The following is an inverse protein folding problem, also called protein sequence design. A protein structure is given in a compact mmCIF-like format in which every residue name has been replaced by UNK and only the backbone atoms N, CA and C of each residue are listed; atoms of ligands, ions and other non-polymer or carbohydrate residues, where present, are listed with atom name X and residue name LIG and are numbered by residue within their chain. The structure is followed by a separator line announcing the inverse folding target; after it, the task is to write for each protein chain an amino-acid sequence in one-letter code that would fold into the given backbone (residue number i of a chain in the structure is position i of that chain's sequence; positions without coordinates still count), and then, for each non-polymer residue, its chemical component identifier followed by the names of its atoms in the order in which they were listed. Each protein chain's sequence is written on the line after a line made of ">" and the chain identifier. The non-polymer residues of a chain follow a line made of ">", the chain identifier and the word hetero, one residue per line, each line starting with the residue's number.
data_IF_065457373569
#
_entry.id   IF_065457373569
#
_cell.length_a   1.000
_cell.length_b   1.000
_cell.length_c   1.000
_cell.angle_alpha   90.00
_cell.angle_beta   90.00
_cell.angle_gamma   90.00
#
_symmetry.space_group_name_H-M   'P 1'
#
loop_
_entity.id
_entity.type
_entity.pdbx_description
1 polymer ?
#
# COMPACT_ATOMS: atom_id res chain seq x y z
N UNK A 1 19.40 31.98 15.53
CA UNK A 1 17.87 32.13 14.70
C UNK A 1 17.01 31.16 15.46
N UNK A 2 15.55 31.75 15.34
CA UNK A 2 14.75 30.79 16.11
C UNK A 2 14.38 29.55 15.32
N UNK A 3 14.03 28.62 15.50
CA UNK A 3 13.63 27.40 14.86
C UNK A 3 12.25 27.32 15.22
N UNK A 4 11.51 27.44 13.77
CA UNK A 4 10.20 27.31 13.81
C UNK A 4 9.82 25.67 14.19
N UNK A 5 8.91 25.90 15.27
CA UNK A 5 7.79 24.29 15.84
C UNK A 5 6.98 24.76 15.82
N UNK A 6 6.06 23.44 14.78
CA UNK A 6 4.56 23.46 15.12
C UNK A 6 3.89 24.10 16.00
N UNK A 7 2.31 24.86 15.58
CA UNK A 7 1.87 25.37 16.92
C UNK A 7 0.85 24.39 17.55
N UNK A 8 0.72 23.13 16.73
CA UNK A 8 -0.29 22.20 17.61
C UNK A 8 0.04 20.92 17.98
N UNK A 9 -0.33 20.90 19.81
CA UNK A 9 -0.05 20.21 20.40
C UNK A 9 0.10 18.70 20.26
N UNK A 10 -0.57 18.25 19.17
CA UNK A 10 -0.78 16.60 19.28
C UNK A 10 0.27 16.05 18.22
N UNK A 11 0.76 17.47 17.87
CA UNK A 11 1.84 17.10 16.68
C UNK A 11 3.33 16.27 17.18
N UNK A 12 3.80 15.56 16.33
CA UNK A 12 5.12 14.99 17.07
C UNK A 12 6.40 16.43 16.89
N UNK A 13 6.02 17.40 16.00
CA UNK A 13 6.99 18.56 15.86
C UNK A 13 6.36 19.84 16.53
N UNK A 14 5.88 19.41 17.49
CA UNK A 14 5.60 20.61 18.34
C UNK A 14 6.47 21.03 19.02
N UNK A 15 7.51 20.05 19.80
CA UNK A 15 8.58 20.08 20.54
C UNK A 15 9.81 19.99 19.56
N UNK A 16 10.07 19.95 18.54
CA UNK A 16 10.63 19.96 17.64
C UNK A 16 11.26 20.75 16.64
N UNK A 17 12.79 21.29 16.49
CA UNK A 17 12.88 21.76 15.31
C UNK A 17 12.20 21.85 13.77
N UNK A 18 11.63 22.17 12.99
CA UNK A 18 11.16 21.98 11.82
C UNK A 18 12.50 22.40 10.64
N UNK A 19 12.36 21.97 9.84
CA UNK A 19 13.27 22.08 8.42
C UNK A 19 13.42 23.49 8.48
N UNK A 20 14.60 24.43 7.91
CA UNK A 20 14.01 26.01 7.44
C UNK A 20 13.57 26.05 6.22
N UNK A 21 12.41 26.82 6.37
CA UNK A 21 11.92 26.81 5.07
C UNK A 21 10.14 26.20 5.40
N UNK A 22 10.32 25.00 5.87
CA UNK A 22 8.67 24.90 6.09
C UNK A 22 7.76 25.42 6.22
N UNK A 23 7.12 26.33 5.40
CA UNK A 23 5.75 26.55 5.39
C UNK A 23 4.68 26.16 5.57
N UNK A 24 4.58 25.02 6.12
CA UNK A 24 3.80 23.97 6.63
C UNK A 24 4.25 22.77 7.52
N UNK A 25 3.77 22.44 8.44
CA UNK A 25 3.85 21.25 9.22
C UNK A 25 3.99 19.81 8.30
N UNK A 26 4.80 19.15 7.92
CA UNK A 26 4.58 18.13 7.30
C UNK A 26 3.57 16.75 8.22
N UNK A 27 3.65 17.25 9.49
CA UNK A 27 2.97 15.88 9.95
C UNK A 27 1.48 16.26 10.12
N UNK A 28 0.96 17.38 10.33
CA UNK A 28 -0.24 17.64 10.79
C UNK A 28 -0.92 18.87 9.92
N UNK A 29 -0.27 19.00 8.53
CA UNK A 29 -0.30 19.67 7.67
C UNK A 29 -0.60 21.53 8.08
N UNK A 30 -0.20 21.63 9.74
CA UNK A 30 -0.31 22.89 10.21
C UNK A 30 0.43 24.16 9.58
N UNK A 31 0.16 25.09 9.27
CA UNK A 31 0.43 26.27 8.62
C UNK A 31 1.41 26.96 9.73
N UNK A 32 2.89 27.42 9.22
CA UNK A 32 3.92 27.75 10.19
C UNK A 32 4.06 29.26 9.64
N UNK A 33 4.02 30.18 10.70
CA UNK A 33 4.62 31.54 10.06
C UNK A 33 3.22 32.49 10.32
N UNK A 34 3.24 33.75 10.73
CA UNK A 34 2.61 34.82 10.72
C UNK A 34 1.54 35.16 9.26
N UNK A 35 1.00 34.55 8.99
CA UNK A 35 -0.15 35.18 8.01
C UNK A 35 -0.59 36.61 8.20
N UNK A 36 0.26 37.57 7.67
CA UNK A 36 -0.15 38.92 7.64
C UNK A 36 -1.00 38.43 6.08
N UNK A 37 -2.89 38.81 6.69
CA UNK A 37 -3.86 38.60 6.04
C UNK A 37 -3.59 39.71 4.29
N UNK A 38 -3.28 39.10 3.18
CA UNK A 38 -3.65 40.08 2.07
C UNK A 38 -5.26 41.25 2.06
N UNK A 39 -4.78 42.12 2.65
CA UNK A 39 -5.99 43.04 2.17
C UNK A 39 -6.24 43.32 1.16
N UNK A 40 -7.55 42.57 0.60
CA UNK A 40 -8.25 43.30 -0.43
C UNK A 40 -7.69 43.15 -1.82
N UNK A 41 -8.32 41.69 -1.99
CA UNK A 41 -8.78 41.45 -3.84
C UNK A 41 -9.84 40.79 -3.59
N UNK A 42 -11.09 41.23 -3.97
CA UNK A 42 -12.45 40.55 -3.79
C UNK A 42 -12.24 39.34 -4.48
N UNK A 43 -13.17 38.17 -3.92
CA UNK A 43 -13.25 36.48 -4.35
C UNK A 43 -13.70 36.58 -5.14
N UNK A 44 -13.33 35.54 -6.59
CA UNK A 44 -13.92 35.53 -7.86
C UNK A 44 -15.16 35.05 -7.64
N UNK A 45 -15.87 34.93 -8.29
CA UNK A 45 -17.65 34.26 -8.21
C UNK A 45 -17.40 32.87 -8.13
N UNK A 46 -18.23 32.84 -7.20
CA UNK A 46 -18.35 31.21 -7.03
C UNK A 46 -18.66 30.19 -7.89
N UNK A 47 -18.23 29.91 -8.54
CA UNK A 47 -18.36 28.41 -9.74
C UNK A 47 -19.78 27.34 -8.68
N UNK A 48 -20.54 26.69 -9.49
CA UNK A 48 -21.42 26.07 -9.14
C UNK A 48 -21.02 24.73 -8.93
N UNK A 49 -21.24 24.36 -7.77
CA UNK A 49 -20.38 22.64 -6.99
C UNK A 49 -21.29 21.85 -7.50
N UNK A 50 -20.65 20.81 -8.29
CA UNK A 50 -21.28 20.10 -8.94
C UNK A 50 -22.38 18.82 -7.61
N UNK A 51 -23.65 18.86 -8.12
CA UNK A 51 -23.96 18.17 -7.05
C UNK A 51 -23.39 16.82 -6.10
N UNK A 52 -23.36 16.83 -4.83
CA UNK A 52 -23.19 15.73 -3.77
C UNK A 52 -24.07 14.65 -4.46
N UNK A 53 -23.20 13.41 -5.12
CA UNK A 53 -24.47 12.24 -5.57
C UNK A 53 -24.39 11.46 -3.77
N UNK A 54 -25.77 11.38 -3.74
CA UNK A 54 -26.07 10.61 -2.09
C UNK A 54 -25.40 9.04 -2.57
N UNK A 55 -24.90 8.91 -1.68
CA UNK A 55 -23.61 7.33 -0.84
C UNK A 55 -25.02 6.86 -0.41
N UNK A 56 -25.14 5.64 -1.48
CA UNK A 56 -26.27 4.60 -0.94
C UNK A 56 -26.02 4.11 0.62
N UNK A 57 -27.38 4.34 1.44
CA UNK A 57 -26.80 3.97 2.37
C UNK A 57 -26.47 2.06 2.68
N UNK A 58 -25.33 1.12 2.77
CA UNK A 58 -25.28 -0.19 3.04
C UNK A 58 -25.29 -0.31 3.76
N UNK A 59 -26.30 -0.87 4.27
CA UNK A 59 -26.66 -1.43 5.81
C UNK A 59 -26.26 -3.13 5.73
N UNK A 60 -25.14 -3.52 6.51
CA UNK A 60 -24.80 -5.09 6.50
C UNK A 60 -26.10 -5.89 6.57
N UNK A 61 -26.46 -7.26 6.08
CA UNK A 61 -27.53 -7.91 6.83
C UNK A 61 -27.25 -8.26 8.12
N UNK A 62 -28.55 -8.40 9.06
CA UNK A 62 -28.43 -9.42 9.88
C UNK A 62 -27.64 -10.59 10.16
N UNK A 63 -26.90 -10.86 10.88
CA UNK A 63 -26.00 -12.15 11.32
C UNK A 63 -27.74 -13.32 11.70
N UNK A 64 -27.01 -14.62 11.18
CA UNK A 64 -28.09 -15.47 11.66
C UNK A 64 -27.77 -16.36 12.79
N UNK A 65 -28.82 -16.32 13.41
CA UNK A 65 -28.70 -16.44 14.91
C UNK A 65 -28.80 -18.00 14.98
N UNK A 66 -27.63 -18.66 16.06
CA UNK A 66 -26.70 -20.22 15.63
C UNK A 66 -27.51 -20.36 17.61
N UNK A 67 -28.74 -20.80 17.67
CA UNK A 67 -29.25 -21.79 19.01
C UNK A 67 -28.59 -22.76 19.00
N UNK A 68 -27.47 -23.31 19.81
CA UNK A 68 -27.30 -25.13 20.30
C UNK A 68 -27.99 -25.48 20.98
N UNK A 69 -28.43 -26.70 20.93
CA UNK A 69 -29.01 -27.44 21.81
C UNK A 69 -27.93 -28.45 22.70
N UNK A 70 -28.26 -28.63 24.10
CA UNK A 70 -27.53 -29.14 24.59
C UNK A 70 -27.92 -30.38 24.84
N UNK A 71 -27.14 -31.75 24.92
CA UNK A 71 -27.27 -32.97 24.87
C UNK A 71 -27.74 -33.93 26.43
N UNK A 72 -28.95 -34.45 26.36
CA UNK A 72 -28.53 -35.80 26.99
C UNK A 72 -30.51 -36.20 27.17
N UNK A 73 -30.74 -37.13 26.53
CA UNK A 73 -31.35 -38.67 27.01
C UNK A 73 -31.74 -39.96 25.66
N UNK A 74 -31.88 -40.58 26.04
CA UNK A 74 -31.35 -41.76 25.12
C UNK A 74 -32.63 -43.11 25.52
N UNK A 75 -32.64 -44.35 25.45
CA UNK A 75 -33.15 -44.29 23.93
C UNK A 75 -35.04 -45.04 23.89
N UNK A 76 -35.67 -44.53 22.82
CA UNK A 76 -36.78 -45.91 22.01
C UNK A 76 -36.65 -46.18 21.30
N UNK A 77 -36.98 -47.63 20.90
CA UNK A 77 -36.73 -48.07 19.68
C UNK A 77 -38.52 -48.47 18.64
N UNK A 78 -38.30 -47.37 17.61
CA UNK A 78 -39.27 -48.22 16.11
C UNK A 78 -38.62 -47.73 15.32
N UNK A 79 -38.82 -48.68 14.20
CA UNK A 79 -38.12 -47.97 12.79
C UNK A 79 -39.85 -48.10 12.04
N UNK A 80 -39.83 -46.86 11.41
CA UNK A 80 -40.50 -46.37 10.20
C UNK A 80 -39.67 -45.65 9.26
N UNK A 81 -39.72 -46.18 8.17
CA UNK A 81 -38.95 -45.75 6.64
C UNK A 81 -39.20 -44.10 6.74
N UNK A 82 -37.85 -43.47 6.11
CA UNK A 82 -37.89 -42.27 6.24
C UNK A 82 -37.81 -42.24 4.49
N UNK A 83 -38.91 -41.66 3.77
CA UNK A 83 -38.40 -41.26 2.41
C UNK A 83 -36.90 -40.05 2.20
N UNK A 84 -36.64 -41.00 1.24
CA UNK A 84 -35.29 -40.15 0.93
C UNK A 84 -35.33 -38.83 0.10
N UNK A 85 -35.81 -37.44 1.14
CA UNK A 85 -36.00 -36.33 -0.11
C UNK A 85 -34.52 -35.97 -0.95
N UNK A 86 -35.25 -36.03 -2.02
CA UNK A 86 -34.66 -35.72 -2.83
C UNK A 86 -34.54 -33.86 -2.52
N UNK A 87 -33.37 -33.64 -2.20
CA UNK A 87 -32.51 -32.15 -2.38
C UNK A 87 -31.41 -31.86 -3.47
N UNK A 88 -32.73 -30.48 -4.30
CA UNK A 88 -32.00 -30.25 -5.20
C UNK A 88 -30.60 -29.52 -5.03
N UNK A 89 -29.47 -29.85 -5.98
CA UNK A 89 -28.17 -29.43 -5.71
C UNK A 89 -28.29 -28.03 -5.42
N UNK A 90 -27.15 -27.55 -4.61
CA UNK A 90 -27.12 -25.82 -4.75
C UNK A 90 -27.24 -25.28 -6.13
N UNK A 91 -27.70 -24.07 -6.18
CA UNK A 91 -27.25 -23.52 -7.85
C UNK A 91 -25.63 -23.44 -7.48
N UNK A 92 -24.81 -23.27 -8.63
CA UNK A 92 -23.63 -22.51 -8.21
C UNK A 92 -23.33 -21.41 -7.89
N UNK A 93 -22.74 -21.16 -7.11
CA UNK A 93 -22.46 -19.65 -6.14
C UNK A 93 -21.95 -18.52 -7.53
N UNK A 94 -22.13 -17.59 -7.67
CA UNK A 94 -21.70 -16.48 -8.58
C UNK A 94 -20.44 -16.76 -7.95
N UNK A 95 -19.67 -17.01 -9.34
CA UNK A 95 -18.14 -17.05 -9.47
C UNK A 95 -17.70 -15.64 -9.35
N UNK A 96 -17.30 -15.23 -8.14
CA UNK A 96 -16.71 -13.55 -8.48
C UNK A 96 -15.68 -13.37 -9.40
N UNK A 97 -15.07 -12.98 -10.33
CA UNK A 97 -14.13 -12.65 -10.63
C UNK A 97 -12.75 -13.09 -10.09
N UNK A 98 -12.00 -13.83 -10.17
CA UNK A 98 -10.88 -13.35 -9.34
C UNK A 98 -10.44 -12.28 -9.91
N UNK A 99 -10.08 -11.12 -9.66
CA UNK A 99 -9.42 -9.88 -10.19
C UNK A 99 -7.97 -10.57 -9.57
N UNK A 100 -7.33 -11.34 -10.92
CA UNK A 100 -5.71 -11.58 -10.88
C UNK A 100 -4.76 -10.49 -11.42
N UNK A 101 -4.21 -9.91 -10.23
CA UNK A 101 -3.42 -9.19 -9.97
C UNK A 101 -2.28 -9.19 -11.21
N UNK A 102 -1.60 -8.36 -12.32
CA UNK A 102 -0.49 -8.75 -12.53
C UNK A 102 0.74 -9.24 -12.05
N UNK A 103 1.46 -9.91 -11.89
CA UNK A 103 2.89 -10.62 -11.30
C UNK A 103 3.51 -9.65 -11.52
N UNK A 104 4.57 -8.87 -10.30
CA UNK A 104 5.02 -8.16 -10.34
C UNK A 104 5.98 -8.89 -10.09
N UNK A 105 7.49 -8.72 -11.04
CA UNK A 105 8.67 -9.41 -11.15
C UNK A 105 9.82 -8.50 -11.46
N UNK A 106 10.86 -8.88 -10.60
CA UNK A 106 12.63 -7.91 -10.98
C UNK A 106 13.37 -8.95 -11.62
N UNK A 107 14.30 -8.63 -12.61
CA UNK A 107 15.42 -9.98 -13.41
C UNK A 107 16.27 -8.61 -13.18
N UNK A 108 17.30 -9.14 -12.17
CA UNK A 108 18.70 -8.97 -11.88
C UNK A 108 19.38 -9.07 -13.30
N UNK A 109 20.35 -8.01 -13.27
CA UNK A 109 21.64 -7.81 -14.20
C UNK A 109 22.06 -9.03 -14.39
N UNK A 110 22.14 -10.52 -13.14
CA UNK A 110 22.74 -11.70 -12.72
C UNK A 110 21.92 -12.75 -13.89
N UNK A 111 20.41 -12.55 -14.12
CA UNK A 111 19.59 -13.26 -14.16
C UNK A 111 18.63 -13.71 -12.94
N UNK A 112 19.32 -13.47 -11.83
CA UNK A 112 17.95 -13.64 -10.68
C UNK A 112 16.70 -12.86 -11.10
N UNK A 113 15.63 -13.47 -10.22
CA UNK A 113 14.57 -13.44 -10.77
C UNK A 113 14.00 -13.42 -9.24
N UNK A 114 13.30 -11.99 -8.84
CA UNK A 114 12.74 -11.72 -8.13
C UNK A 114 11.16 -11.45 -7.88
N UNK A 115 10.00 -12.24 -6.82
CA UNK A 115 8.66 -11.93 -7.09
C UNK A 115 7.98 -11.14 -5.76
N UNK A 116 7.27 -9.89 -6.44
CA UNK A 116 6.17 -9.27 -5.41
C UNK A 116 4.91 -10.40 -5.26
N UNK A 117 5.28 -11.10 -3.77
CA UNK A 117 4.04 -11.71 -3.26
C UNK A 117 3.12 -10.98 -3.00
N UNK A 118 1.95 -10.30 -3.92
CA UNK A 118 0.18 -9.97 -3.41
C UNK A 118 0.62 -8.50 -3.98
N UNK A 119 -0.24 -7.64 -3.41
CA UNK A 119 -0.68 -6.12 -3.85
C UNK A 119 0.62 -5.22 -3.15
N UNK A 120 0.96 -5.48 -2.44
CA UNK A 120 2.12 -4.47 -1.52
C UNK A 120 3.24 -5.29 -0.84
N UNK A 121 4.70 -5.17 -1.35
CA UNK A 121 5.48 -5.46 0.00
C UNK A 121 6.53 -4.04 -0.31
N UNK A 122 8.05 -4.89 0.41
CA UNK A 122 9.00 -3.98 0.29
C UNK A 122 9.89 -4.77 -0.12
N UNK A 123 10.84 -3.90 -0.94
CA UNK A 123 12.35 -4.24 -1.38
C UNK A 123 13.66 -3.78 -0.27
N UNK A 124 14.32 -4.78 -0.41
CA UNK A 124 15.57 -4.48 0.19
C UNK A 124 16.31 -5.53 0.59
N UNK A 125 17.40 -5.40 1.26
CA UNK A 125 17.98 -6.27 2.12
C UNK A 125 18.23 -6.97 3.47
N UNK A 126 17.69 -8.11 3.47
CA UNK A 126 17.07 -8.85 5.05
C UNK A 126 18.52 -8.40 5.98
N UNK A 127 18.37 -8.50 7.51
CA UNK A 127 18.92 -8.69 8.17
C UNK A 127 18.48 -9.28 9.70
N UNK A 128 19.20 -9.82 9.86
CA UNK A 128 18.68 -10.50 11.44
C UNK A 128 18.47 -9.56 12.59
N UNK A 129 18.29 -8.31 12.41
CA UNK A 129 17.86 -7.55 13.43
C UNK A 129 16.45 -6.96 12.93
N UNK A 130 15.83 -7.17 11.67
CA UNK A 130 14.46 -6.86 11.57
C UNK A 130 13.45 -8.37 11.72
N UNK A 131 12.47 -7.49 12.18
CA UNK A 131 11.73 -8.78 12.68
C UNK A 131 10.74 -9.39 11.82
N UNK A 132 10.72 -8.03 10.45
CA UNK A 132 9.68 -9.07 9.24
C UNK A 132 10.73 -8.43 8.02
N UNK A 133 11.45 -9.71 7.52
CA UNK A 133 12.10 -9.69 6.20
C UNK A 133 10.96 -8.84 4.93
N UNK A 134 11.84 -8.02 4.09
CA UNK A 134 11.24 -7.38 2.63
C UNK A 134 10.37 -8.52 1.79
N UNK A 135 9.38 -8.61 1.54
CA UNK A 135 9.22 -9.38 0.23
C UNK A 135 9.98 -9.48 -0.74
N UNK A 136 10.91 -8.48 -1.08
CA UNK A 136 11.29 -8.94 -2.22
C UNK A 136 12.97 -9.01 -1.23
N UNK A 137 13.92 -9.71 -0.62
CA UNK A 137 14.95 -9.92 -0.21
C UNK A 137 16.26 -10.17 -1.16
N UNK A 138 16.77 -8.96 -1.20
CA UNK A 138 17.67 -9.22 -1.82
C UNK A 138 19.35 -9.11 -1.25
N UNK A 139 19.44 -10.06 -0.69
CA UNK A 139 19.88 -10.72 0.15
C UNK A 139 20.69 -11.44 -0.85
N UNK A 140 22.59 -11.24 -0.98
CA UNK A 140 22.75 -12.85 -1.65
C UNK A 140 23.56 -12.12 -3.06
N UNK A 141 23.00 -10.82 -3.83
CA UNK A 141 23.60 -10.01 -4.96
C UNK A 141 24.38 -9.77 -4.90
N UNK A 142 25.41 -9.52 -6.27
CA UNK A 142 26.07 -8.89 -6.20
C UNK A 142 26.32 -7.01 -5.53
N UNK A 143 27.14 -6.82 -5.11
CA UNK A 143 26.90 -5.50 -4.27
C UNK A 143 25.86 -5.22 -3.53
N UNK A 144 25.46 -5.88 -2.92
CA UNK A 144 24.10 -5.96 -2.00
C UNK A 144 24.24 -4.61 -0.70
N UNK A 145 25.81 -4.52 -0.54
CA UNK A 145 25.97 -3.09 0.64
C UNK A 145 25.34 -2.05 0.20
N UNK A 146 25.17 -1.81 -1.25
CA UNK A 146 24.39 -0.43 -1.62
C UNK A 146 22.95 -0.20 -1.92
N UNK A 147 22.32 -1.38 -1.28
CA UNK A 147 21.21 -2.34 -0.92
C UNK A 147 20.86 -1.59 0.27
N UNK A 148 19.91 -0.35 0.96
CA UNK A 148 19.81 -0.08 2.21
C UNK A 148 18.41 -1.73 2.36
N UNK A 149 18.54 -1.43 3.55
CA UNK A 149 17.31 -2.52 4.49
C UNK A 149 15.94 -2.34 4.15
N UNK A 150 15.58 -1.00 3.63
CA UNK A 150 14.04 -1.37 3.37
C UNK A 150 14.59 0.31 2.52
N UNK A 151 14.60 -0.52 0.80
CA UNK A 151 15.17 0.52 -0.03
C UNK A 151 13.96 0.79 -0.55
N UNK A 152 13.24 0.25 -1.01
CA UNK A 152 11.90 0.32 -1.50
C UNK A 152 10.41 0.10 -0.95
N UNK A 153 9.19 0.47 -1.72
CA UNK A 153 7.82 -0.05 -1.22
C UNK A 153 7.30 -0.12 -2.97
N UNK A 154 6.77 -1.31 -2.86
CA UNK A 154 5.69 -1.35 -3.98
C UNK A 154 4.43 -1.65 -3.88
N UNK A 155 3.38 -1.00 -4.64
CA UNK A 155 2.17 -1.40 -4.05
C UNK A 155 1.78 -1.20 -5.47
N UNK A 156 0.21 -2.18 -5.39
CA UNK A 156 -0.94 -1.48 -6.41
C UNK A 156 -1.72 -0.78 -6.47
N UNK A 157 -1.79 0.24 -7.23
CA UNK A 157 -2.80 1.05 -7.13
C UNK A 157 -4.22 0.97 -8.43
N UNK A 158 -5.31 0.62 -7.70
CA UNK A 158 -6.09 0.04 -7.99
C UNK A 158 -6.93 1.26 -8.80
N UNK A 159 -6.33 2.61 -8.96
CA UNK A 159 -7.09 4.02 -9.71
C UNK A 159 -6.11 3.81 -11.16
N UNK A 160 -4.97 3.43 -10.82
CA UNK A 160 -4.12 3.94 -12.17
C UNK A 160 -4.31 1.95 -12.72
N UNK A 161 -4.78 1.35 -12.08
CA UNK A 161 -4.74 -0.48 -12.37
C UNK A 161 -3.07 -0.83 -12.74
N UNK A 162 -1.66 -0.05 -12.03
CA UNK A 162 -0.65 -0.31 -12.13
C UNK A 162 0.18 -0.42 -11.08
N UNK A 163 1.24 -1.12 -11.00
CA UNK A 163 2.52 -1.11 -9.53
C UNK A 163 3.20 0.51 -9.84
N UNK A 164 3.25 0.71 -8.29
CA UNK A 164 3.90 2.08 -7.72
C UNK A 164 4.90 2.16 -7.30
N UNK A 165 6.35 2.44 -6.81
CA UNK A 165 7.01 2.38 -6.78
C UNK A 165 7.50 3.79 -5.82
N UNK A 166 8.09 3.36 -4.39
CA UNK A 166 8.49 4.76 -3.31
C UNK A 166 9.76 4.51 -3.18
N UNK A 167 10.64 5.73 -3.39
CA UNK A 167 11.40 5.34 -2.70
C UNK A 167 11.86 5.49 -1.10
N UNK A 168 12.39 4.62 -0.42
CA UNK A 168 13.03 5.36 0.89
C UNK A 168 14.06 4.85 1.32
N UNK A 169 15.16 4.55 0.14
CA UNK A 169 16.62 4.43 -0.08
C UNK A 169 17.56 5.43 0.48
N UNK A 170 18.76 5.13 1.09
CA UNK A 170 19.98 5.78 1.44
C UNK A 170 20.68 6.16 0.21
N UNK A 171 20.68 5.53 -0.64
CA UNK A 171 21.84 5.65 -1.87
C UNK A 171 20.66 5.97 -3.33
N UNK A 172 19.53 6.59 -2.92
CA UNK A 172 18.55 6.53 -4.06
C UNK A 172 18.54 5.28 -5.03
N UNK A 173 16.83 6.07 -5.78
CA UNK A 173 16.78 4.73 -6.84
C UNK A 173 16.37 5.60 -8.29
N UNK A 174 16.82 4.96 -9.48
CA UNK A 174 17.07 5.19 -10.75
C UNK A 174 15.95 4.50 -11.01
N UNK A 175 15.03 5.08 -11.69
CA UNK A 175 14.24 4.74 -13.29
C UNK A 175 14.69 5.06 -14.68
N UNK A 176 14.63 4.11 -15.55
CA UNK A 176 15.16 4.60 -17.01
C UNK A 176 16.23 5.37 -16.77
N UNK A 177 17.37 5.27 -15.82
CA UNK A 177 18.06 6.45 -15.66
C UNK A 177 17.74 7.53 -15.32
N UNK A 178 16.45 8.00 -14.84
CA UNK A 178 16.26 9.02 -13.79
C UNK A 178 16.09 8.91 -12.12
N UNK A 179 17.24 9.54 -11.38
CA UNK A 179 17.06 10.14 -10.05
C UNK A 179 15.30 9.72 -9.49
N UNK A 180 15.17 9.11 -8.93
CA UNK A 180 13.79 9.55 -8.20
C UNK A 180 13.56 10.18 -6.67
N UNK A 181 12.52 11.02 -6.77
CA UNK A 181 12.34 11.62 -5.32
C UNK A 181 11.95 11.12 -4.28
N UNK A 182 13.09 10.89 -3.32
CA UNK A 182 12.46 9.54 -1.85
C UNK A 182 11.51 10.48 -1.44
N UNK A 183 10.63 9.15 -1.16
CA UNK A 183 8.92 9.47 -0.76
C UNK A 183 7.95 9.53 -1.81
N UNK A 184 8.52 9.82 -2.67
CA UNK A 184 7.34 10.19 -4.08
C UNK A 184 6.79 8.98 -4.86
N UNK A 185 5.90 8.54 -5.01
CA UNK A 185 4.70 7.51 -6.13
C UNK A 185 5.11 7.81 -7.25
N UNK A 186 6.01 6.84 -7.88
CA UNK A 186 6.52 6.75 -9.54
C UNK A 186 5.38 5.48 -10.02
N UNK A 187 5.09 5.38 -11.06
CA UNK A 187 4.58 4.56 -11.87
C UNK A 187 5.67 3.69 -12.31
N UNK A 188 5.29 2.40 -12.29
CA UNK A 188 5.97 1.50 -12.64
C UNK A 188 5.35 0.88 -14.11
N UNK A 189 5.91 0.19 -14.98
CA UNK A 189 5.71 -0.64 -16.47
C UNK A 189 6.81 -2.03 -16.43
N UNK A 190 5.77 -2.61 -17.52
CA UNK A 190 6.72 -4.05 -18.36
C UNK A 190 7.51 -2.94 -18.86
N UNK A 191 9.13 -3.82 -18.38
CA UNK A 191 10.16 -3.34 -19.40
C UNK A 191 10.94 -2.02 -18.77
N UNK A 192 10.67 -1.58 -17.90
CA UNK A 192 11.23 -0.33 -16.71
C UNK A 192 12.75 -0.43 -16.28
N UNK A 193 13.63 -0.14 -16.40
CA UNK A 193 15.09 -0.56 -16.03
C UNK A 193 14.96 0.43 -14.56
N UNK A 194 15.32 -0.61 -13.64
CA UNK A 194 15.14 0.01 -12.25
C UNK A 194 16.56 -0.36 -11.60
N UNK A 195 17.31 0.83 -11.11
CA UNK A 195 18.73 0.91 -10.71
C UNK A 195 18.80 1.22 -9.33
N UNK A 196 19.24 0.51 -8.44
CA UNK A 196 19.54 1.10 -6.77
C UNK A 196 21.01 1.42 -6.62
N UNK A 197 21.02 2.49 -6.04
CA UNK A 197 22.26 3.45 -5.50
C UNK A 197 23.18 3.70 -7.01
N UNK A 198 23.84 3.98 -6.67
CA UNK A 198 24.51 4.85 -7.94
C UNK A 198 25.74 3.91 -8.81
N UNK A 199 25.99 4.17 -9.55
CA UNK A 199 27.31 3.74 -10.58
C UNK A 199 26.75 2.06 -11.53
N UNK A 200 25.33 2.19 -11.36
CA UNK A 200 24.74 0.91 -11.95
C UNK A 200 25.22 -0.78 -11.59
N UNK A 201 25.71 -0.30 -10.56
CA UNK A 201 26.24 -1.41 -9.92
C UNK A 201 24.95 -2.65 -9.33
N UNK A 202 23.75 -1.97 -9.52
CA UNK A 202 22.75 -3.45 -8.66
C UNK A 202 21.22 -2.55 -9.73
N UNK A 203 21.63 -3.16 -10.70
CA UNK A 203 20.29 -3.19 -12.16
C UNK A 203 19.07 -4.27 -12.36
N UNK A 204 17.86 -3.81 -12.35
CA UNK A 204 16.93 -4.97 -12.46
C UNK A 204 16.36 -3.85 -14.01
N UNK A 205 15.18 -5.37 -14.47
CA UNK A 205 14.28 -5.19 -15.45
C UNK A 205 13.64 -5.27 -14.88
N UNK A 206 12.03 -4.52 -14.75
CA UNK A 206 10.82 -4.78 -14.07
C UNK A 206 10.20 -5.83 -15.09
N UNK A 207 9.35 -6.29 -14.88
CA UNK A 207 8.83 -7.41 -15.84
C UNK A 207 7.27 -7.85 -14.96
N UNK A 208 6.19 -6.79 -15.76
CA UNK A 208 4.44 -7.15 -15.33
C UNK A 208 3.60 -8.00 -16.08
N UNK A 209 3.20 -8.94 -15.68
CA UNK A 209 2.15 -9.95 -16.68
C UNK A 209 1.55 -10.71 -15.81
#
# INVERSE_FOLDING_TARGET
>A
MPANRCPNPSCEYFNRALPNNAKVCPWCSTPLGNVIPPQGSNPPPAQPTPPIQEQPNYQPPPSPNYSNPNPNSNPNYSTQYQERGYTSPPPPAPSVPSSRLPVFKLIHSTGREFYLSGEVGSLGRRTQSMPTPPEIDLTGIPQEGIVSRRHARIFWDWSQNAYMLVDTSTNGIYLNGNLLNAGVSYRILNGDTLQLGQDNLVTFTVSVG
#
